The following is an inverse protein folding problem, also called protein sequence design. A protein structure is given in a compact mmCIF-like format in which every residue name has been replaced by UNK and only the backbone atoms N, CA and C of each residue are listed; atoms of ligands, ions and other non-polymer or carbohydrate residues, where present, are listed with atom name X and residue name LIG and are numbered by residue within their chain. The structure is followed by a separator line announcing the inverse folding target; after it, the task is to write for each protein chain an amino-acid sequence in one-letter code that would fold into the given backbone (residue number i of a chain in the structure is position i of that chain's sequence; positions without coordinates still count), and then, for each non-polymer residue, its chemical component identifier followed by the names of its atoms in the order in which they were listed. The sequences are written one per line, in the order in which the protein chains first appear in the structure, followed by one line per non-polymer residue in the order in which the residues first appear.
data_IF_217572404861
#
_entry.id   IF_217572404861
#
_cell.length_a   1.000
_cell.length_b   1.000
_cell.length_c   1.000
_cell.angle_alpha   90.00
_cell.angle_beta   90.00
_cell.angle_gamma   90.00
#
_symmetry.space_group_name_H-M   'P 1'
#
loop_
_entity.id
_entity.type
_entity.pdbx_description
1 polymer ?
#
# COMPACT_ATOMS: atom_id res chain seq x y z
N UNK A 1 -15.62 -9.26 7.59
CA UNK A 1 -14.60 -8.46 9.02
C UNK A 1 -13.68 -7.90 7.98
N UNK A 2 -13.62 -6.71 7.68
CA UNK A 2 -12.72 -6.00 6.85
C UNK A 2 -10.95 -6.53 7.39
N UNK A 3 -10.25 -6.74 6.23
CA UNK A 3 -8.85 -7.54 6.32
C UNK A 3 -7.98 -6.54 6.58
N UNK A 4 -7.99 -4.85 6.35
CA UNK A 4 -7.38 -4.00 7.43
C UNK A 4 -7.72 -3.72 8.67
N UNK A 5 -6.81 -4.54 9.42
CA UNK A 5 -7.08 -4.35 10.99
C UNK A 5 -6.04 -3.20 11.54
N UNK A 6 -5.52 -2.08 10.69
CA UNK A 6 -4.64 -0.70 11.19
C UNK A 6 -5.06 0.50 10.04
N UNK A 7 -5.07 1.14 10.28
CA UNK A 7 -5.47 2.61 9.90
C UNK A 7 -4.05 3.20 9.94
N UNK A 8 -3.13 2.50 10.25
CA UNK A 8 -1.41 3.14 10.39
C UNK A 8 -0.48 2.25 10.14
N UNK A 9 0.45 2.72 9.78
CA UNK A 9 1.79 1.33 9.50
C UNK A 9 2.60 1.12 10.94
N UNK A 10 2.12 0.41 11.79
CA UNK A 10 3.05 -0.14 12.38
C UNK A 10 4.15 0.74 13.49
N UNK A 11 4.26 0.71 14.52
CA UNK A 11 5.29 1.49 15.40
C UNK A 11 6.67 1.35 14.65
N UNK A 12 7.20 0.42 15.16
CA UNK A 12 8.23 -0.78 14.09
C UNK A 12 8.09 -0.01 12.49
N UNK A 13 7.88 -0.25 11.72
CA UNK A 13 7.21 -0.01 10.09
C UNK A 13 7.62 1.54 10.01
N UNK A 14 6.58 2.48 10.72
CA UNK A 14 7.07 3.92 11.07
C UNK A 14 8.18 4.25 11.68
N UNK A 15 8.89 3.58 12.81
CA UNK A 15 10.08 3.91 13.39
C UNK A 15 11.57 3.96 12.05
N UNK A 16 11.28 2.66 11.28
CA UNK A 16 12.39 2.40 9.91
C UNK A 16 12.14 3.34 9.07
N UNK A 17 11.05 3.80 8.44
CA UNK A 17 10.28 4.70 7.33
C UNK A 17 11.08 6.35 8.09
N UNK A 18 10.21 6.33 9.40
CA UNK A 18 11.05 7.88 9.42
C UNK A 18 12.67 7.97 9.67
N UNK A 19 13.81 6.81 9.66
CA UNK A 19 14.63 7.08 10.01
C UNK A 19 15.38 7.17 8.32
N UNK A 20 14.88 6.43 7.49
CA UNK A 20 15.39 6.51 5.81
C UNK A 20 14.38 7.39 5.39
N UNK A 21 13.48 8.27 5.66
CA UNK A 21 12.98 9.57 4.85
C UNK A 21 13.97 10.39 5.28
N UNK A 22 14.48 10.80 6.65
CA UNK A 22 14.86 12.13 7.32
C UNK A 22 15.98 12.20 7.25
N UNK A 23 17.02 10.57 7.66
CA UNK A 23 18.20 10.40 7.35
C UNK A 23 18.89 9.89 6.46
N UNK A 24 18.20 9.58 5.54
CA UNK A 24 18.69 9.34 3.99
C UNK A 24 18.88 7.69 3.81
N UNK A 25 20.03 6.78 3.19
CA UNK A 25 20.22 5.76 2.96
C UNK A 25 21.25 5.34 4.04
N UNK A 26 20.77 4.08 4.31
CA UNK A 26 20.78 3.12 5.98
C UNK A 26 21.06 2.13 5.42
N UNK A 27 22.33 1.51 6.02
CA UNK A 27 22.65 -0.06 6.15
C UNK A 27 21.32 -0.81 7.18
N UNK A 28 22.07 -2.28 6.74
CA UNK A 28 21.19 -2.85 7.95
C UNK A 28 20.97 -2.94 9.36
N UNK A 29 22.39 -2.56 9.39
CA UNK A 29 23.01 -2.42 10.84
C UNK A 29 23.05 -1.06 11.62
N UNK A 30 23.01 0.08 10.30
CA UNK A 30 22.32 1.18 11.15
C UNK A 30 21.23 1.65 11.32
N UNK A 31 20.17 0.78 10.49
CA UNK A 31 18.94 0.78 10.97
C UNK A 31 18.54 0.43 12.02
N UNK A 32 19.30 -1.25 12.29
CA UNK A 32 19.03 -2.14 13.51
C UNK A 32 19.29 -0.81 15.26
N UNK A 33 20.40 -0.67 14.83
CA UNK A 33 21.03 0.23 15.99
C UNK A 33 20.51 1.54 16.30
N UNK A 34 19.72 2.04 15.07
CA UNK A 34 18.62 3.32 15.20
C UNK A 34 17.33 3.23 15.90
N UNK A 35 17.02 1.83 15.24
CA UNK A 35 15.18 1.60 15.69
C UNK A 35 15.44 -0.01 16.97
N UNK A 36 16.24 -0.17 17.20
CA UNK A 36 16.44 -0.99 18.73
C UNK A 36 15.48 -2.45 18.37
N UNK A 37 15.35 -2.69 16.90
CA UNK A 37 14.76 -3.49 16.70
C UNK A 37 15.08 -4.99 16.91
N UNK A 38 14.85 -6.06 16.65
CA UNK A 38 15.16 -7.12 16.60
C UNK A 38 15.40 -7.70 15.04
N UNK A 39 16.73 -8.56 15.01
CA UNK A 39 17.31 -8.63 14.19
C UNK A 39 15.93 -9.21 12.47
N UNK A 40 15.16 -10.05 13.40
CA UNK A 40 13.96 -11.10 12.78
C UNK A 40 12.40 -9.88 12.14
N UNK A 41 12.53 -9.14 13.37
CA UNK A 41 11.14 -7.78 13.04
C UNK A 41 11.78 -6.81 11.86
N UNK A 42 13.13 -6.01 12.18
CA UNK A 42 13.59 -5.66 11.15
C UNK A 42 13.73 -6.20 9.91
N UNK A 43 13.79 -7.39 9.56
CA UNK A 43 14.29 -7.95 8.42
C UNK A 43 12.90 -8.58 8.16
N UNK A 44 11.45 -8.78 8.54
CA UNK A 44 10.20 -8.67 7.96
C UNK A 44 9.62 -7.13 7.55
N UNK A 45 10.12 -6.46 8.26
CA UNK A 45 9.75 -4.93 7.57
C UNK A 45 10.48 -4.75 6.87
N UNK A 46 11.40 -4.84 6.26
CA UNK A 46 12.41 -4.70 5.20
C UNK A 46 11.76 -5.20 4.12
N UNK A 47 11.69 -6.61 4.18
CA UNK A 47 11.06 -6.94 3.03
C UNK A 47 9.63 -6.66 2.95
N UNK A 48 8.36 -6.38 3.78
CA UNK A 48 7.20 -5.64 3.67
C UNK A 48 7.30 -4.69 2.78
N UNK A 49 8.26 -3.41 3.28
CA UNK A 49 8.51 -2.34 2.94
C UNK A 49 9.13 -2.39 1.27
N UNK A 50 9.89 -3.03 0.87
CA UNK A 50 10.32 -3.71 -0.46
C UNK A 50 9.19 -4.22 -1.12
N UNK A 51 8.29 -5.03 -0.68
CA UNK A 51 7.23 -5.46 -1.36
C UNK A 51 6.65 -4.20 -1.96
N UNK A 52 6.34 -3.58 -0.80
CA UNK A 52 5.17 -2.45 -0.98
C UNK A 52 5.93 -0.71 -1.60
N UNK A 53 6.91 -1.64 -2.53
CA UNK A 53 7.79 -0.71 -3.21
C UNK A 53 7.69 1.11 -2.37
N UNK A 54 8.40 0.44 -1.05
CA UNK A 54 8.42 2.21 0.21
C UNK A 54 9.48 2.35 0.02
N UNK A 55 10.79 1.32 0.09
CA UNK A 55 12.24 1.27 0.20
C UNK A 55 12.92 0.32 -0.70
N UNK A 56 13.62 0.71 -1.22
CA UNK A 56 14.82 0.18 -2.49
C UNK A 56 16.09 -0.02 -1.52
N UNK A 57 16.99 -0.68 -2.45
CA UNK A 57 18.01 -1.07 -1.88
C UNK A 57 18.78 -0.63 -2.70
N UNK A 58 20.10 0.45 -2.60
CA UNK A 58 21.36 1.13 -3.16
C UNK A 58 22.61 0.24 -2.41
N UNK A 59 23.88 0.81 -3.36
CA UNK A 59 25.22 1.11 -2.73
C UNK A 59 25.20 2.30 -2.63
N UNK A 60 25.77 2.80 -1.30
CA UNK A 60 26.49 3.77 -0.56
C UNK A 60 27.55 3.38 -0.29
N UNK A 61 28.46 4.58 -0.93
CA UNK A 61 29.97 4.82 -0.14
C UNK A 61 30.02 4.61 1.42
N UNK A 62 31.17 4.12 2.22
CA UNK A 62 31.43 4.50 3.39
C UNK A 62 32.81 3.81 3.45
N UNK A 63 33.49 5.29 3.90
CA UNK A 63 34.70 4.90 3.36
C UNK A 63 35.48 4.39 1.89
N UNK A 64 36.33 3.66 2.22
CA UNK A 64 36.54 3.27 0.77
C UNK A 64 35.83 1.86 0.14
N UNK A 65 34.77 1.37 0.79
CA UNK A 65 33.92 0.39 0.40
C UNK A 65 32.49 0.45 0.39
N UNK A 66 31.83 0.10 -1.04
CA UNK A 66 30.34 0.34 -1.38
C UNK A 66 29.69 -0.67 -0.58
N UNK A 67 28.94 -0.51 0.21
CA UNK A 67 27.86 -1.08 0.85
C UNK A 67 26.36 -1.49 0.50
N UNK A 68 25.74 -2.10 1.25
CA UNK A 68 24.16 -2.40 0.87
C UNK A 68 23.98 -1.67 1.51
N UNK A 69 22.53 -0.30 1.50
CA UNK A 69 22.37 0.42 2.25
C UNK A 69 20.42 0.23 1.86
N UNK A 70 19.69 0.87 2.38
CA UNK A 70 18.11 0.82 1.93
C UNK A 70 18.06 2.48 1.88
N UNK A 71 16.95 3.22 0.96
CA UNK A 71 16.23 4.32 0.83
C UNK A 71 15.26 4.29 0.59
N UNK A 72 14.15 5.17 1.48
CA UNK A 72 13.16 5.45 1.21
C UNK A 72 12.48 6.34 -0.11
N UNK A 73 11.85 5.38 -0.32
CA UNK A 73 10.96 5.87 -2.36
C UNK A 73 9.98 6.45 -1.59
N UNK A 74 9.07 6.90 -0.43
CA UNK A 74 8.33 7.98 -0.29
C UNK A 74 8.93 9.58 0.74
N UNK A 75 8.52 10.42 0.34
CA UNK A 75 8.81 11.62 1.18
C UNK A 75 7.65 12.17 2.52
N UNK A 76 7.30 10.69 3.10
CA UNK A 76 6.34 10.99 4.37
C UNK A 76 5.76 10.04 5.31
N UNK A 77 5.43 9.79 6.15
CA UNK A 77 4.65 8.52 6.35
C UNK A 77 3.36 8.59 6.06
N UNK A 78 2.94 9.70 6.03
CA UNK A 78 1.80 9.28 5.22
C UNK A 78 1.46 9.18 4.18
N UNK A 79 2.56 9.50 3.29
CA UNK A 79 2.44 8.74 1.82
C UNK A 79 2.47 7.04 1.79
N UNK A 80 3.51 6.74 3.06
CA UNK A 80 3.67 5.65 2.98
C UNK A 80 2.52 4.93 3.68
N UNK A 81 1.57 5.14 4.62
CA UNK A 81 0.48 4.40 5.19
C UNK A 81 -0.34 4.42 3.99
N UNK A 82 0.20 5.25 2.91
CA UNK A 82 -1.34 5.39 1.89
C UNK A 82 -0.58 4.26 1.08
N UNK A 83 -0.02 4.41 0.78
CA UNK A 83 0.64 3.38 -0.83
C UNK A 83 0.67 2.05 0.44
N UNK A 84 0.83 1.82 1.22
CA UNK A 84 1.34 -0.04 2.09
C UNK A 84 -0.45 -0.31 1.93
N UNK A 85 -1.15 0.75 2.24
CA UNK A 85 -2.92 0.08 2.22
C UNK A 85 -3.23 0.04 0.98
N UNK A 86 -2.62 0.90 -0.39
CA UNK A 86 -2.86 0.33 -1.78
C UNK A 86 -2.33 -0.67 -2.04
N UNK A 87 -1.14 -1.18 -1.59
CA UNK A 87 -0.36 -2.05 -2.04
C UNK A 87 -0.87 -3.63 -1.61
N UNK A 88 -1.29 -3.70 -0.23
CA UNK A 88 -1.77 -4.51 0.26
C UNK A 88 -3.55 -4.77 -0.34
N UNK A 89 -4.11 -4.01 -0.70
CA UNK A 89 -5.22 -4.05 -1.48
C UNK A 89 -5.01 -4.90 -2.80
N UNK A 90 -4.14 -4.24 -3.75
CA UNK A 90 -3.44 -4.57 -4.99
C UNK A 90 -2.92 -5.92 -5.03
N UNK A 91 -2.51 -6.72 -3.76
CA UNK A 91 -1.89 -7.63 -3.76
C UNK A 91 -3.04 -8.96 -3.42
N UNK A 92 -4.25 -8.24 -2.77
CA UNK A 92 -5.32 -9.76 -2.52
C UNK A 92 -6.36 -9.18 -3.88
N UNK A 93 -6.28 -8.27 -4.56
CA UNK A 93 -6.68 -8.43 -6.31
C UNK A 93 -6.00 -9.65 -6.87
N UNK A 94 -4.68 -9.08 -6.81
CA UNK A 94 -3.53 -10.08 -7.59
C UNK A 94 -3.80 -11.13 -7.40
N UNK A 95 -4.20 -11.79 -6.08
CA UNK A 95 -4.66 -13.43 -5.86
C UNK A 95 -5.73 -13.82 -6.08
N UNK A 96 -6.73 -12.92 -6.22
CA UNK A 96 -8.14 -13.16 -6.65
C UNK A 96 -7.90 -13.40 -8.16
N UNK A 97 -7.14 -12.01 -9.17
CA UNK A 97 -6.66 -12.47 -10.31
C UNK A 97 -6.20 -13.72 -10.91
N UNK A 98 -5.28 -14.33 -10.39
CA UNK A 98 -4.44 -14.90 -10.81
C UNK A 98 -5.38 -16.48 -10.98
N UNK A 99 -6.48 -16.24 -10.54
CA UNK A 99 -7.16 -17.99 -10.97
C UNK A 99 -7.64 -18.08 -12.68
N UNK A 100 -7.12 -19.38 -12.52
CA UNK A 100 -7.60 -19.68 -14.15
C UNK A 100 -8.81 -19.30 -14.87
N UNK A 101 -9.74 -19.53 -13.68
CA UNK A 101 -11.17 -19.39 -13.47
C UNK A 101 -12.17 -18.55 -12.83
N UNK A 102 -12.33 -17.98 -12.96
CA UNK A 102 -13.39 -16.62 -11.97
C UNK A 102 -14.77 -17.35 -11.99
N UNK A 103 -15.00 -17.50 -10.95
CA UNK A 103 -16.24 -17.96 -10.44
C UNK A 103 -17.03 -16.84 -10.30
N UNK A 104 -18.25 -17.24 -9.90
CA UNK A 104 -19.13 -15.66 -9.39
C UNK A 104 -18.92 -15.14 -8.05
N UNK A 105 -18.53 -16.51 -7.13
CA UNK A 105 -17.36 -15.93 -6.08
C UNK A 105 -16.42 -15.00 -5.42
N UNK A 106 -15.69 -16.09 -6.63
CA UNK A 106 -14.51 -14.85 -6.67
C UNK A 106 -14.24 -13.35 -6.92
N UNK A 107 -15.70 -13.34 -7.96
CA UNK A 107 -15.94 -11.74 -8.56
C UNK A 107 -16.60 -10.57 -7.51
N UNK A 108 -17.24 -11.49 -6.46
CA UNK A 108 -17.85 -11.09 -5.02
C UNK A 108 -16.81 -11.07 -4.50
N UNK A 109 -16.15 -12.02 -4.30
CA UNK A 109 -14.94 -11.37 -3.47
C UNK A 109 -13.77 -9.89 -3.53
N UNK A 110 -14.00 -10.21 -4.99
CA UNK A 110 -12.81 -8.92 -5.22
C UNK A 110 -13.92 -7.78 -5.22
N UNK A 111 -15.35 -7.30 -5.73
CA UNK A 111 -16.43 -6.84 -4.75
C UNK A 111 -15.97 -6.16 -3.52
N UNK A 112 -15.86 -7.59 -2.63
CA UNK A 112 -15.53 -7.07 -1.30
C UNK A 112 -14.38 -6.20 -0.81
N UNK A 113 -13.54 -6.83 -1.54
CA UNK A 113 -12.08 -6.20 -1.50
C UNK A 113 -12.02 -4.55 -2.05
N UNK A 114 -12.48 -4.27 -2.64
CA UNK A 114 -12.59 -2.98 -3.17
C UNK A 114 -13.49 -2.17 -2.43
N UNK A 115 -14.82 -2.46 -2.19
CA UNK A 115 -15.46 -1.81 -1.51
C UNK A 115 -14.96 -1.83 0.36
N UNK A 116 -14.42 -2.95 0.61
CA UNK A 116 -13.71 -2.50 1.78
C UNK A 116 -11.86 -1.33 2.25
N UNK A 117 -11.47 -1.41 1.00
CA UNK A 117 -10.28 -0.28 0.46
C UNK A 117 -11.38 1.11 0.30
N UNK A 118 -12.29 0.99 -0.75
CA UNK A 118 -13.15 2.66 -0.44
C UNK A 118 -13.32 3.24 1.09
N UNK A 119 -14.12 2.21 1.44
CA UNK A 119 -14.39 2.35 2.73
C UNK A 119 -13.29 2.48 4.17
N UNK A 120 -12.28 2.08 3.71
CA UNK A 120 -10.99 2.15 4.80
C UNK A 120 -9.83 3.71 4.31
N UNK A 121 -10.55 3.80 3.12
CA UNK A 121 -9.92 5.09 2.31
C UNK A 121 -11.05 6.44 2.73
N UNK A 122 -12.16 6.17 2.84
CA UNK A 122 -12.90 7.40 3.02
C UNK A 122 -12.83 7.47 5.16
N UNK A 123 -12.75 6.53 5.47
CA UNK A 123 -12.52 6.87 7.10
C UNK A 123 -10.93 7.57 7.35
N UNK A 124 -9.71 7.02 6.77
CA UNK A 124 -8.55 7.71 6.89
C UNK A 124 -8.32 9.01 6.06
N UNK A 125 -9.35 9.59 4.91
CA UNK A 125 -9.31 10.51 4.79
C UNK A 125 -10.12 11.31 6.04
N UNK A 126 -11.38 11.34 6.29
CA UNK A 126 -11.98 11.91 7.40
C UNK A 126 -11.34 11.84 8.62
N UNK A 127 -10.69 11.09 8.97
CA UNK A 127 -9.96 11.18 10.35
C UNK A 127 -8.93 12.41 9.93
N UNK A 128 -8.19 12.41 8.88
CA UNK A 128 -6.89 13.33 8.77
C UNK A 128 -7.52 14.54 8.60
N UNK A 129 -8.77 15.26 8.25
CA UNK A 129 -9.49 16.12 7.72
C UNK A 129 -9.38 16.73 9.12
N UNK A 130 -10.44 15.87 10.41
CA UNK A 130 -10.67 16.27 11.51
C UNK A 130 -9.16 16.44 12.33
N UNK A 131 -8.44 16.04 12.15
CA UNK A 131 -7.11 16.02 12.84
C UNK A 131 -6.44 17.52 12.23
N UNK A 132 -7.27 18.26 11.13
CA UNK A 132 -6.66 19.36 10.27
C UNK A 132 -4.71 19.59 9.98
N UNK A 133 -4.34 18.09 10.37
CA UNK A 133 -3.00 17.66 9.59
C UNK A 133 -2.57 17.68 8.46
N UNK A 134 -3.44 17.93 7.49
CA UNK A 134 -3.21 17.53 6.32
C UNK A 134 -4.61 18.51 5.41
N UNK A 135 -4.08 19.49 4.41
CA UNK A 135 -4.62 20.15 3.33
C UNK A 135 -5.69 19.23 2.81
N UNK A 136 -7.31 19.60 2.55
CA UNK A 136 -8.15 19.12 1.77
C UNK A 136 -7.57 18.62 0.42
N UNK A 137 -6.99 19.77 -0.24
CA UNK A 137 -6.15 19.28 -1.77
C UNK A 137 -5.07 18.35 -1.35
N UNK A 138 -4.44 18.46 -0.82
CA UNK A 138 -3.06 17.14 -0.84
C UNK A 138 -3.85 15.67 -0.36
N UNK A 139 -5.18 15.77 0.46
CA UNK A 139 -5.89 14.70 0.47
C UNK A 139 -6.52 13.62 -0.80
N UNK A 140 -7.37 14.83 -1.65
CA UNK A 140 -8.08 14.93 -2.76
C UNK A 140 -7.05 14.38 -3.70
N UNK A 141 -5.90 14.82 -3.87
CA UNK A 141 -4.76 14.50 -4.88
C UNK A 141 -4.67 12.69 -4.47
N UNK A 142 -4.59 12.70 -3.25
CA UNK A 142 -4.20 11.29 -2.75
C UNK A 142 -5.00 10.74 -3.06
N UNK A 143 -6.14 10.66 -2.59
CA UNK A 143 -7.63 9.62 -2.90
C UNK A 143 -7.96 9.27 -4.98
N UNK A 144 -7.54 10.21 -5.44
CA UNK A 144 -7.73 10.48 -6.56
C UNK A 144 -6.41 9.50 -7.32
N UNK A 145 -5.41 9.45 -6.83
CA UNK A 145 -4.05 8.73 -7.16
C UNK A 145 -4.33 7.54 -7.26
N UNK A 146 -4.71 6.77 -5.53
CA UNK A 146 -5.37 5.53 -5.64
C UNK A 146 -6.17 4.94 -6.71
N UNK A 147 -7.20 6.14 -6.65
CA UNK A 147 -8.43 5.26 -7.99
C UNK A 147 -7.81 5.32 -9.04
N UNK A 148 -7.07 5.75 -9.04
CA UNK A 148 -6.24 5.75 -11.09
C UNK A 148 -5.78 4.49 -10.70
N UNK A 149 -4.52 4.41 -9.84
CA UNK A 149 -3.79 3.79 -9.71
C UNK A 149 -4.79 1.80 -9.53
N UNK A 150 -5.95 1.84 -8.88
CA UNK A 150 -6.79 1.15 -8.90
C UNK A 150 -7.49 0.46 -10.31
N UNK A 151 -7.50 1.45 -10.82
CA UNK A 151 -8.55 1.28 -12.10
C UNK A 151 -7.25 1.46 -13.17
N UNK A 152 -6.54 1.31 -13.39
CA UNK A 152 -4.67 1.24 -13.59
C UNK A 152 -4.70 -0.55 -13.89
N UNK A 153 -4.66 -1.18 -12.48
CA UNK A 153 -4.66 -2.29 -12.25
C UNK A 153 -5.69 -3.37 -12.73
N UNK A 154 -7.14 -2.95 -12.40
CA UNK A 154 -8.14 -3.47 -12.82
C UNK A 154 -8.43 -4.01 -14.62
N UNK A 155 -7.97 -2.91 -14.94
CA UNK A 155 -7.95 -2.61 -16.29
C UNK A 155 -6.79 -3.66 -17.33
N UNK A 156 -5.52 -3.30 -16.61
CA UNK A 156 -4.51 -4.50 -16.97
C UNK A 156 -4.85 -5.83 -16.60
N UNK A 157 -5.58 -6.39 -15.81
CA UNK A 157 -6.18 -7.18 -15.67
C UNK A 157 -7.34 -7.55 -16.51
N UNK A 158 -7.30 -7.91 -17.96
CA UNK A 158 -8.67 -8.01 -19.13
C UNK A 158 -9.60 -8.86 -18.16
N UNK A 159 -9.56 -10.16 -17.87
CA UNK A 159 -10.35 -11.01 -17.68
C UNK A 159 -10.76 -10.55 -16.24
N UNK A 160 -10.15 -10.15 -14.92
CA UNK A 160 -11.05 -9.86 -13.93
C UNK A 160 -12.24 -8.25 -14.40
N UNK A 161 -11.53 -7.60 -15.10
CA UNK A 161 -12.29 -6.28 -15.84
C UNK A 161 -13.42 -6.63 -16.47
N UNK A 162 -13.37 -7.55 -17.20
CA UNK A 162 -14.78 -8.49 -18.05
C UNK A 162 -15.80 -8.85 -17.01
N UNK A 163 -15.44 -9.63 -16.23
CA UNK A 163 -16.86 -10.39 -15.57
C UNK A 163 -16.46 -9.27 -14.51
N UNK A 164 -16.39 -8.18 -13.72
CA UNK A 164 -16.56 -7.05 -13.11
C UNK A 164 -17.75 -6.00 -13.84
N UNK A 165 -17.60 -6.07 -15.35
CA UNK A 165 -18.31 -5.53 -16.42
C UNK A 165 -19.67 -6.39 -16.47
N UNK A 166 -19.66 -7.37 -16.74
CA UNK A 166 -20.68 -7.68 -16.83
C UNK A 166 -21.62 -7.79 -15.87
N UNK A 167 -21.25 -7.95 -14.41
CA UNK A 167 -21.91 -8.21 -12.92
C UNK A 167 -22.12 -6.61 -12.48
N UNK A 168 -21.79 -5.36 -13.13
CA UNK A 168 -22.44 -4.06 -13.08
C UNK A 168 -23.66 -4.03 -14.02
N UNK A 169 -23.34 -4.61 -15.37
CA UNK A 169 -24.46 -4.60 -16.42
C UNK A 169 -25.33 -4.99 -15.98
N UNK A 170 -25.67 -6.26 -14.90
CA UNK A 170 -26.81 -7.05 -14.89
C UNK A 170 -27.05 -6.22 -13.63
N UNK A 171 -26.63 -5.57 -12.87
CA UNK A 171 -27.01 -4.78 -11.55
C UNK A 171 -27.89 -3.88 -12.05
N UNK A 172 -27.41 -3.21 -13.19
CA UNK A 172 -27.86 -1.62 -13.82
C UNK A 172 -29.43 -2.46 -14.33
N UNK A 173 -29.48 -3.44 -15.12
CA UNK A 173 -30.71 -3.95 -15.46
C UNK A 173 -31.56 -4.42 -14.52
N UNK A 174 -31.57 -4.69 -13.57
CA UNK A 174 -31.68 -5.23 -12.28
C UNK A 174 -32.58 -3.82 -11.67
N UNK A 175 -32.18 -2.95 -11.47
CA UNK A 175 -32.62 -1.46 -11.19
C UNK A 175 -33.69 -0.91 -12.28
N UNK A 176 -33.47 -0.77 -13.53
CA UNK A 176 -34.52 -0.20 -14.38
C UNK A 176 -35.61 -0.87 -14.85
#
# INVERSE_FOLDING_TARGET
MPRFTSLYLSNGVAKVLSILIYGGAKTWSEILRETGLSKSGLSKILKRLRRNDLVEEVLVSRGDKKVKAYRAKVSSLIDADFRMALYDFLEDLDEIAKKQRLSQKDVEEALDVMSDYIYWLTIYVTRKMLQKKVSPKKLAETVEKAIQELIRKIKKNKHLYRELRKKQTKLLEEII
#
